data_IF_057214354282
#
_entry.id   IF_057214354282
#
_cell.length_a   1.000
_cell.length_b   1.000
_cell.length_c   1.000
_cell.angle_alpha   90.00
_cell.angle_beta   90.00
_cell.angle_gamma   90.00
#
_symmetry.space_group_name_H-M   'P 1'
#
loop_
_entity.id
_entity.type
_entity.pdbx_description
1 polymer ?
#
# COMPACT_ATOMS: atom_id res chain seq x y z
N UNK A 1 13.85 -20.05 -3.10
CA UNK A 1 13.63 -18.71 -3.57
C UNK A 1 13.18 -18.02 -2.18
N UNK A 2 13.10 -16.58 -1.91
CA UNK A 2 12.38 -15.62 -1.12
C UNK A 2 10.80 -15.61 -1.96
N UNK A 3 9.84 -15.93 -1.27
CA UNK A 3 8.17 -15.85 -1.63
C UNK A 3 8.39 -14.69 -1.80
N UNK A 4 6.90 -14.31 -2.68
CA UNK A 4 7.39 -11.95 -2.78
C UNK A 4 6.49 -12.01 -1.64
N UNK A 5 5.78 -12.45 -0.34
CA UNK A 5 5.69 -12.10 0.84
C UNK A 5 6.80 -12.08 1.68
N UNK A 6 8.10 -12.32 1.73
CA UNK A 6 9.43 -12.31 2.42
C UNK A 6 10.34 -11.33 1.46
N UNK A 7 10.20 -11.10 0.01
CA UNK A 7 10.90 -9.97 -0.13
C UNK A 7 11.36 -9.01 0.97
N UNK A 8 13.09 -8.72 1.71
CA UNK A 8 13.06 -7.94 2.39
C UNK A 8 13.07 -6.69 1.98
N UNK A 9 12.41 -6.23 0.70
CA UNK A 9 11.54 -4.60 0.77
C UNK A 9 10.71 -4.83 1.58
N UNK A 10 9.70 -5.20 1.92
CA UNK A 10 8.52 -4.88 3.20
C UNK A 10 8.84 -5.14 4.70
N UNK A 11 9.17 -4.48 5.51
CA UNK A 11 9.54 -4.59 6.83
C UNK A 11 8.30 -5.66 7.56
N UNK A 12 8.83 -6.56 7.97
CA UNK A 12 8.03 -7.75 8.47
C UNK A 12 6.77 -7.83 9.74
N UNK A 13 6.94 -6.02 9.97
CA UNK A 13 5.95 -5.66 10.90
C UNK A 13 4.38 -5.08 9.88
N UNK A 14 5.00 -4.42 8.21
CA UNK A 14 4.29 -4.03 7.61
C UNK A 14 3.33 -5.40 6.91
N UNK A 15 4.08 -6.80 7.16
CA UNK A 15 3.56 -7.55 6.11
C UNK A 15 2.49 -8.47 7.64
N UNK A 16 2.38 -8.29 8.75
CA UNK A 16 1.11 -8.20 9.71
C UNK A 16 -0.03 -7.80 9.26
N UNK A 17 -0.25 -6.82 8.65
CA UNK A 17 -1.48 -6.24 7.91
C UNK A 17 -1.94 -5.07 8.75
N UNK A 18 -1.27 -4.98 9.77
CA UNK A 18 -1.84 -4.04 10.90
C UNK A 18 -0.82 -3.37 11.91
N UNK A 19 -0.69 -2.46 11.61
CA UNK A 19 0.20 -1.84 12.78
C UNK A 19 -0.14 -0.25 13.26
N UNK A 20 -0.18 0.53 14.27
CA UNK A 20 -0.22 1.84 14.90
C UNK A 20 -1.40 2.43 14.38
N UNK A 21 -2.56 1.51 14.18
CA UNK A 21 -4.06 2.00 13.92
C UNK A 21 -3.91 1.88 12.07
N UNK A 22 -3.48 1.66 11.57
CA UNK A 22 -3.23 1.14 9.85
C UNK A 22 -3.36 -0.08 9.40
N UNK A 23 -4.61 -0.28 8.60
CA UNK A 23 -4.13 -2.04 7.67
C UNK A 23 -3.32 -1.23 6.30
N UNK A 24 -2.58 -2.47 6.46
CA UNK A 24 -1.21 -2.67 5.27
C UNK A 24 -1.64 -3.45 4.40
N UNK A 25 -1.20 -2.96 3.45
CA UNK A 25 -1.76 -4.13 2.22
C UNK A 25 -0.40 -4.32 1.38
N UNK A 26 -0.04 -5.39 0.98
CA UNK A 26 0.74 -5.07 0.18
C UNK A 26 0.80 -6.09 -1.26
N UNK A 27 0.89 -5.92 -2.77
CA UNK A 27 0.99 -6.07 -3.49
C UNK A 27 1.54 -6.19 -4.70
N UNK A 28 1.86 -7.33 -4.94
CA UNK A 28 3.07 -7.07 -6.26
C UNK A 28 1.91 -7.29 -8.11
N UNK A 29 2.37 -6.46 -9.09
CA UNK A 29 1.59 -5.88 -9.75
C UNK A 29 2.77 -6.13 -11.28
N UNK A 30 1.96 -6.57 -12.20
CA UNK A 30 2.73 -6.89 -13.72
C UNK A 30 3.41 -8.19 -13.81
N UNK A 31 3.41 -9.26 -13.60
CA UNK A 31 4.06 -10.19 -13.29
C UNK A 31 4.69 -10.56 -15.17
N UNK A 32 5.62 -10.36 -15.21
CA UNK A 32 6.77 -10.55 -16.51
C UNK A 32 7.63 -11.93 -16.13
N UNK A 33 8.00 -13.06 -16.97
CA UNK A 33 8.18 -14.33 -16.75
C UNK A 33 8.46 -14.86 -15.40
N UNK A 34 7.28 -14.66 -14.19
CA UNK A 34 7.27 -14.87 -13.20
C UNK A 34 7.81 -14.34 -12.24
N UNK A 35 8.08 -12.79 -12.72
CA UNK A 35 8.22 -11.90 -11.43
C UNK A 35 7.18 -10.96 -11.70
N UNK A 36 7.18 -10.38 -10.43
CA UNK A 36 6.41 -9.03 -10.19
C UNK A 36 7.31 -8.00 -10.61
N UNK A 37 6.83 -7.05 -11.88
CA UNK A 37 7.79 -5.92 -11.98
C UNK A 37 7.40 -4.70 -11.23
N UNK A 38 6.49 -4.31 -10.44
CA UNK A 38 5.62 -3.22 -10.23
C UNK A 38 5.12 -3.66 -8.48
N UNK A 39 4.43 -2.81 -8.04
CA UNK A 39 4.34 -3.21 -6.48
C UNK A 39 3.29 -1.97 -6.05
N UNK A 40 2.27 -2.44 -5.23
CA UNK A 40 1.69 -0.93 -4.58
C UNK A 40 1.54 -1.74 -3.01
N UNK A 41 2.18 -0.55 -2.25
CA UNK A 41 1.66 -0.77 -0.98
C UNK A 41 0.90 0.73 -0.47
N UNK A 42 -0.08 -0.15 0.69
CA UNK A 42 -0.83 1.02 1.09
C UNK A 42 -0.84 0.93 2.67
N UNK A 43 -1.48 1.72 3.53
CA UNK A 43 -1.23 2.12 4.66
C UNK A 43 -2.62 2.99 4.97
N UNK A 44 -3.86 2.07 5.52
CA UNK A 44 -4.86 3.19 5.31
C UNK A 44 -5.78 2.97 6.64
N UNK A 45 -6.00 4.33 7.36
CA UNK A 45 -6.55 3.94 8.98
C UNK A 45 -7.86 3.18 9.30
N UNK A 46 -7.50 2.38 9.92
CA UNK A 46 -8.87 1.34 9.97
C UNK A 46 -9.98 1.98 10.85
N UNK A 47 -10.20 3.54 11.32
CA UNK A 47 -11.09 3.87 11.83
C UNK A 47 -10.90 5.14 10.79
N UNK A 48 -11.59 5.76 9.82
CA UNK A 48 -10.71 7.14 9.29
C UNK A 48 -11.72 8.42 10.51
N UNK A 49 -10.42 9.47 10.74
CA UNK A 49 -10.49 10.13 11.22
C UNK A 49 -10.44 10.21 13.03
N UNK A 50 -10.17 8.91 13.31
CA UNK A 50 -10.08 8.11 15.11
C UNK A 50 -8.65 7.89 14.56
N UNK A 51 -8.33 7.10 14.27
CA UNK A 51 -6.88 5.83 14.27
C UNK A 51 -6.04 6.81 12.81
N UNK A 52 -6.53 7.40 11.92
CA UNK A 52 -5.90 8.75 10.90
C UNK A 52 -6.72 9.63 9.82
N UNK A 53 -6.38 10.71 9.53
CA UNK A 53 -6.81 11.19 9.25
C UNK A 53 -6.43 11.45 7.72
N UNK A 54 -5.14 10.79 7.05
CA UNK A 54 -4.62 10.62 5.82
C UNK A 54 -4.45 8.77 6.09
N UNK A 55 -3.92 8.53 4.73
CA UNK A 55 -4.02 6.98 4.16
C UNK A 55 -2.41 7.12 3.44
N UNK A 56 -1.97 6.29 3.23
CA UNK A 56 -0.58 6.32 2.50
C UNK A 56 -0.32 5.12 1.59
N UNK A 57 0.95 5.93 0.27
CA UNK A 57 0.60 4.88 -0.88
C UNK A 57 1.85 4.47 -0.76
N UNK A 58 2.98 3.63 -1.18
CA UNK A 58 4.03 3.88 -2.38
C UNK A 58 4.05 2.50 -3.42
N UNK A 59 4.81 3.29 -4.10
CA UNK A 59 4.91 2.21 -5.46
C UNK A 59 6.84 2.11 -5.83
N UNK A 60 7.36 1.63 -7.25
CA UNK A 60 8.30 1.24 -7.35
C UNK A 60 9.26 2.77 -7.61
N UNK A 61 8.61 3.72 -7.52
CA UNK A 61 8.99 4.71 -7.48
C UNK A 61 9.88 5.50 -6.27
N UNK A 62 9.74 4.55 -5.46
CA UNK A 62 10.32 4.97 -4.20
C UNK A 62 9.87 6.22 -3.43
N UNK A 63 8.78 6.81 -3.83
CA UNK A 63 8.33 7.89 -3.29
C UNK A 63 6.84 7.41 -2.43
N UNK A 64 7.31 7.94 -0.89
CA UNK A 64 5.77 7.84 -0.08
C UNK A 64 5.11 8.64 0.06
N UNK A 65 3.60 8.59 -0.59
CA UNK A 65 2.61 9.79 -0.87
C UNK A 65 1.85 9.82 0.22
N UNK A 66 0.51 10.57 0.59
CA UNK A 66 -0.14 10.82 1.14
C UNK A 66 -1.77 10.99 0.24
N UNK A 67 -2.51 10.44 1.16
CA UNK A 67 -3.92 10.70 0.59
C UNK A 67 -4.94 10.85 1.29
N UNK A 68 -5.91 11.72 0.84
CA UNK A 68 -7.07 11.86 1.73
C UNK A 68 -7.82 10.46 1.50
N UNK A 69 -8.36 10.08 2.94
CA UNK A 69 -9.24 9.34 3.06
C UNK A 69 -11.22 9.57 2.43
N UNK A 70 -11.44 9.44 1.32
CA UNK A 70 -12.92 9.05 0.46
C UNK A 70 -13.05 7.80 0.13
N UNK A 71 -14.01 7.24 -0.02
CA UNK A 71 -14.67 5.89 -0.82
C UNK A 71 -13.84 5.16 -1.55
N UNK A 72 -13.12 5.24 -1.94
CA UNK A 72 -12.28 4.54 -3.27
C UNK A 72 -11.24 3.70 -2.67
N UNK A 73 -11.24 2.62 -3.96
CA UNK A 73 -10.03 1.41 -3.70
C UNK A 73 -8.79 2.17 -4.18
N UNK A 74 -7.65 2.26 -3.21
CA UNK A 74 -6.40 2.40 -3.42
C UNK A 74 -5.72 1.57 -4.87
N UNK A 75 -5.69 2.32 -5.83
CA UNK A 75 -4.91 1.54 -6.97
C UNK A 75 -3.12 2.20 -7.30
N UNK A 76 -2.22 1.19 -8.17
CA UNK A 76 -0.97 2.08 -8.52
C UNK A 76 -1.19 3.01 -9.25
N UNK A 77 -1.89 3.41 -10.17
CA UNK A 77 -2.22 4.88 -10.58
C UNK A 77 -2.84 5.34 -9.90
N UNK A 78 -3.57 5.74 -8.86
CA UNK A 78 -3.98 6.76 -7.83
C UNK A 78 -2.56 6.76 -6.98
N UNK A 79 -2.06 6.12 -6.88
CA UNK A 79 -0.81 6.12 -5.60
C UNK A 79 0.17 7.21 -6.64
N UNK A 80 0.70 6.92 -8.03
CA UNK A 80 1.53 7.72 -9.25
C UNK A 80 1.00 9.33 -9.11
N UNK A 81 -0.10 8.89 -9.47
CA UNK A 81 -0.97 10.01 -9.85
C UNK A 81 -0.80 11.58 -8.62
N UNK A 82 -0.75 11.00 -7.41
CA UNK A 82 -1.45 11.54 -6.50
C UNK A 82 -2.74 11.93 -6.37
N UNK A 83 -3.93 11.05 -7.04
CA UNK A 83 -5.30 11.68 -7.55
C UNK A 83 -6.09 10.30 -6.44
N UNK A 84 -6.24 10.51 -5.45
CA UNK A 84 -7.55 10.37 -4.40
C UNK A 84 -7.28 8.54 -3.52
N UNK A 85 -8.34 8.79 -2.86
CA UNK A 85 -8.03 7.47 -1.40
C UNK A 85 -8.12 6.06 -1.52
N UNK A 86 -7.39 5.22 -0.72
CA UNK A 86 -7.82 3.97 -0.24
C UNK A 86 -8.58 4.01 0.66
N UNK A 87 -9.57 2.77 0.52
CA UNK A 87 -10.09 2.25 1.62
C UNK A 87 -9.59 0.90 1.54
N UNK A 88 -9.19 0.28 2.94
CA UNK A 88 -9.10 -0.95 3.07
C UNK A 88 -9.86 -2.28 1.73
N UNK A 89 -8.98 -2.91 1.42
CA UNK A 89 -9.57 -3.98 0.31
C UNK A 89 -9.86 -5.32 1.07
#
# INVERSE_FOLDING_TARGET
TPAPATACILDSVLTTGSKSGYTFTASGLVPINGANTEFLVTAVPQLPKLTGVKAFCAAEDNVTRYINPSGGPATHAICLGNTYSPVAQ
#
